data_IF_651181743008
#
_entry.id   IF_651181743008
#
_cell.length_a   1.000
_cell.length_b   1.000
_cell.length_c   1.000
_cell.angle_alpha   90.00
_cell.angle_beta   90.00
_cell.angle_gamma   90.00
#
_symmetry.space_group_name_H-M   'P 1'
#
loop_
_entity.id
_entity.type
_entity.pdbx_description
1 polymer ?
#
# COMPACT_ATOMS: atom_id res chain seq x y z
N UNK A 1 -21.68 -26.97 29.61
CA UNK A 1 -20.84 -25.77 29.93
C UNK A 1 -20.06 -25.99 30.40
N UNK A 2 -19.36 -27.34 31.23
CA UNK A 2 -17.31 -27.22 31.64
C UNK A 2 -16.97 -27.76 30.17
N UNK A 3 -17.50 -28.56 28.86
CA UNK A 3 -16.93 -29.01 27.92
C UNK A 3 -16.69 -27.97 26.80
N UNK A 4 -17.30 -26.70 26.98
CA UNK A 4 -17.25 -25.27 26.25
C UNK A 4 -16.14 -24.31 26.55
N UNK A 5 -16.23 -24.48 27.98
CA UNK A 5 -14.94 -23.80 28.75
C UNK A 5 -13.69 -23.99 28.41
N UNK A 6 -14.04 -25.98 28.29
CA UNK A 6 -12.62 -26.50 28.09
C UNK A 6 -11.97 -26.32 26.61
N UNK A 7 -12.76 -25.96 25.87
CA UNK A 7 -12.42 -25.96 24.32
C UNK A 7 -12.00 -24.32 23.86
N UNK A 8 -12.74 -23.18 24.40
CA UNK A 8 -12.44 -22.16 24.76
C UNK A 8 -10.96 -21.80 25.10
N UNK A 9 -10.36 -22.76 25.89
CA UNK A 9 -9.18 -22.45 27.11
C UNK A 9 -7.67 -23.28 25.91
N UNK A 10 -8.26 -24.52 25.47
CA UNK A 10 -7.64 -24.89 24.83
C UNK A 10 -6.81 -24.24 23.05
N UNK A 11 -8.10 -23.57 22.57
CA UNK A 11 -8.02 -22.35 21.19
C UNK A 11 -6.84 -21.58 21.78
N UNK A 12 -7.41 -21.01 22.79
CA UNK A 12 -6.61 -19.47 23.47
C UNK A 12 -5.21 -20.10 23.59
N UNK A 13 -4.88 -20.97 23.88
CA UNK A 13 -3.01 -21.84 24.49
C UNK A 13 -2.84 -22.13 23.34
N UNK A 14 -3.36 -22.52 22.09
CA UNK A 14 -2.72 -23.05 20.80
C UNK A 14 -2.45 -21.65 20.07
N UNK A 15 -3.60 -20.93 20.42
CA UNK A 15 -2.87 -19.20 19.60
C UNK A 15 -1.82 -18.85 20.15
N UNK A 16 -1.57 -18.41 21.31
CA UNK A 16 -0.37 -18.63 22.23
C UNK A 16 0.54 -18.97 21.67
N UNK A 17 0.90 -20.29 21.78
CA UNK A 17 1.61 -21.75 21.39
C UNK A 17 1.99 -21.60 19.61
N UNK A 18 1.62 -21.07 19.04
CA UNK A 18 1.35 -20.62 17.38
C UNK A 18 2.64 -19.57 17.25
N UNK A 19 1.78 -18.74 18.15
CA UNK A 19 2.55 -16.87 17.88
C UNK A 19 4.06 -17.10 18.56
N UNK A 20 4.13 -18.03 19.76
CA UNK A 20 5.37 -17.96 20.62
C UNK A 20 6.66 -18.82 19.59
N UNK A 21 5.92 -19.91 18.98
CA UNK A 21 6.74 -20.95 17.69
C UNK A 21 7.31 -20.11 16.37
N UNK A 22 6.41 -19.12 16.14
CA UNK A 22 6.83 -18.34 14.87
C UNK A 22 7.26 -17.20 14.95
N UNK A 23 7.70 -16.50 16.58
CA UNK A 23 8.51 -15.82 16.74
C UNK A 23 9.58 -16.18 17.11
N UNK A 24 9.56 -17.53 17.55
CA UNK A 24 10.91 -18.36 17.53
C UNK A 24 11.77 -18.80 16.45
N UNK A 25 11.09 -19.13 15.32
CA UNK A 25 11.72 -19.69 13.61
C UNK A 25 12.15 -18.18 13.12
N UNK A 26 11.27 -17.08 13.17
CA UNK A 26 11.80 -15.94 12.59
C UNK A 26 12.88 -15.22 12.67
N UNK A 27 13.35 -15.76 14.44
CA UNK A 27 14.54 -15.10 15.38
C UNK A 27 15.44 -16.02 14.98
N UNK A 28 15.13 -17.14 14.05
CA UNK A 28 15.95 -18.11 13.98
C UNK A 28 17.05 -18.25 12.71
N UNK A 29 18.05 -18.70 12.66
CA UNK A 29 18.78 -18.93 11.32
C UNK A 29 18.37 -19.70 10.09
N UNK A 30 16.85 -20.72 10.28
CA UNK A 30 16.04 -21.24 9.74
C UNK A 30 14.63 -20.64 8.80
N UNK A 31 14.52 -18.80 9.18
CA UNK A 31 13.78 -18.04 8.81
C UNK A 31 13.89 -18.04 7.30
N UNK A 32 14.67 -17.77 6.79
CA UNK A 32 14.63 -18.01 5.33
C UNK A 32 13.94 -19.26 4.86
N UNK A 33 14.48 -20.80 5.27
CA UNK A 33 14.02 -21.94 5.29
C UNK A 33 11.98 -21.87 5.07
N UNK A 34 11.73 -21.35 6.30
CA UNK A 34 10.65 -20.79 6.85
C UNK A 34 9.57 -19.89 6.30
N UNK A 35 10.02 -19.18 5.53
CA UNK A 35 9.15 -18.16 4.28
C UNK A 35 9.47 -18.57 2.94
N UNK A 36 10.25 -19.75 2.81
CA UNK A 36 10.68 -20.37 1.33
C UNK A 36 9.06 -21.64 1.26
N UNK A 37 8.99 -21.79 2.46
CA UNK A 37 7.79 -23.10 2.92
C UNK A 37 6.53 -22.47 2.92
N UNK A 38 6.62 -20.85 3.19
CA UNK A 38 5.08 -20.15 3.11
C UNK A 38 4.82 -19.93 1.90
N UNK A 39 6.14 -19.56 1.16
CA UNK A 39 5.41 -19.36 0.02
C UNK A 39 4.96 -20.51 -1.83
N UNK A 40 3.93 -20.22 -1.49
CA UNK A 40 2.84 -21.70 -2.10
C UNK A 40 3.57 -21.78 -3.54
N UNK A 41 3.69 -20.52 -3.83
CA UNK A 41 3.89 -20.47 -5.60
C UNK A 41 5.66 -20.97 -6.01
N UNK A 42 6.31 -20.77 -4.69
CA UNK A 42 7.61 -21.71 -5.05
C UNK A 42 7.62 -23.03 -4.92
N UNK A 43 7.56 -23.93 -5.52
CA UNK A 43 7.54 -25.37 -5.30
C UNK A 43 9.33 -25.69 -5.16
N UNK A 44 9.98 -25.91 -3.71
CA UNK A 44 11.24 -25.61 -3.19
C UNK A 44 11.76 -27.15 -3.38
N UNK A 45 10.72 -28.68 -2.90
CA UNK A 45 11.35 -30.35 -3.13
C UNK A 45 10.88 -30.01 -4.76
N UNK A 46 10.04 -31.33 -4.93
CA UNK A 46 9.67 -32.28 -5.88
C UNK A 46 8.60 -32.19 -5.93
N UNK A 47 7.84 -31.78 -5.10
CA UNK A 47 6.32 -31.71 -5.04
C UNK A 47 5.94 -30.41 -4.03
N UNK A 48 4.65 -29.81 -4.21
CA UNK A 48 3.83 -29.17 -3.08
C UNK A 48 3.55 -30.20 -1.99
N UNK A 49 2.97 -31.55 -1.82
CA UNK A 49 3.03 -32.45 -0.86
C UNK A 49 4.57 -32.55 -0.08
N UNK A 50 5.41 -32.33 -0.42
CA UNK A 50 6.63 -32.62 -0.20
C UNK A 50 7.19 -31.55 0.82
N UNK A 51 7.04 -29.94 0.17
CA UNK A 51 7.42 -29.10 0.72
C UNK A 51 5.85 -28.89 2.21
N UNK A 52 5.19 -29.83 1.81
CA UNK A 52 4.05 -29.71 3.31
C UNK A 52 4.35 -30.56 3.94
N UNK A 53 5.16 -31.67 3.92
CA UNK A 53 5.98 -32.22 4.98
C UNK A 53 7.54 -31.96 5.33
N UNK A 54 8.15 -30.94 4.90
CA UNK A 54 9.10 -30.26 5.23
C UNK A 54 8.97 -29.03 5.76
N UNK A 55 7.79 -28.20 5.65
CA UNK A 55 7.50 -27.66 6.31
C UNK A 55 6.92 -28.14 7.82
N UNK A 56 6.20 -29.17 7.63
CA UNK A 56 5.81 -29.17 8.99
C UNK A 56 7.43 -30.11 10.39
N UNK A 57 8.32 -30.61 9.13
CA UNK A 57 9.33 -30.99 10.28
C UNK A 57 10.24 -29.32 10.17
N UNK A 58 10.18 -28.66 9.96
CA UNK A 58 10.92 -27.70 10.48
C UNK A 58 9.87 -26.95 11.79
N UNK A 59 8.40 -26.75 11.58
CA UNK A 59 7.39 -26.14 13.11
C UNK A 59 8.13 -27.70 14.21
N UNK A 60 8.64 -28.80 13.51
CA UNK A 60 8.63 -29.36 14.74
C UNK A 60 9.84 -29.36 15.52
N UNK A 61 10.36 -28.87 14.70
CA UNK A 61 11.76 -28.89 15.89
C UNK A 61 11.62 -27.47 17.31
N UNK A 62 10.75 -26.73 16.79
CA UNK A 62 10.61 -25.75 17.84
C UNK A 62 9.74 -26.03 18.68
N UNK A 63 8.91 -27.07 18.47
CA UNK A 63 8.00 -27.46 19.56
C UNK A 63 8.35 -28.48 20.70
N UNK A 64 8.14 -27.86 21.88
CA UNK A 64 8.69 -28.85 23.02
C UNK A 64 7.79 -30.08 23.20
N UNK A 65 8.62 -31.20 23.43
CA UNK A 65 8.01 -32.76 23.44
C UNK A 65 7.00 -33.00 23.87
N UNK A 66 7.04 -31.74 25.26
CA UNK A 66 5.55 -31.98 26.21
C UNK A 66 4.56 -31.61 25.49
N UNK A 67 3.88 -30.82 23.69
CA UNK A 67 2.64 -29.70 23.80
C UNK A 67 2.57 -30.60 22.66
N UNK A 68 0.95 -30.84 22.79
CA UNK A 68 0.24 -31.44 21.48
C UNK A 68 0.59 -31.07 20.15
N UNK A 69 1.44 -31.22 19.50
CA UNK A 69 1.58 -30.85 17.82
C UNK A 69 0.80 -30.77 17.05
N UNK A 70 -0.80 -31.53 16.97
CA UNK A 70 -1.51 -31.98 16.13
C UNK A 70 -2.21 -30.50 15.20
N UNK A 71 -2.66 -30.21 16.21
CA UNK A 71 -3.51 -28.83 16.31
C UNK A 71 -2.97 -27.41 15.64
N UNK A 72 -1.33 -27.94 16.45
CA UNK A 72 -0.66 -26.30 15.97
C UNK A 72 0.02 -26.32 14.71
N UNK A 73 0.41 -27.67 14.03
CA UNK A 73 0.60 -28.19 12.92
C UNK A 73 -0.70 -27.44 12.08
N UNK A 74 -1.41 -28.35 12.01
CA UNK A 74 -2.95 -27.60 11.50
C UNK A 74 -3.07 -26.53 11.24
N UNK A 75 -2.90 -25.49 12.57
CA UNK A 75 -3.14 -24.27 12.53
C UNK A 75 -1.52 -23.27 11.81
N UNK A 76 -0.54 -23.63 11.43
CA UNK A 76 0.65 -23.32 10.66
C UNK A 76 0.12 -23.77 9.43
N UNK A 77 0.00 -24.50 8.83
CA UNK A 77 -0.67 -25.18 7.77
C UNK A 77 -1.68 -24.43 7.28
N UNK A 78 -2.61 -24.23 7.90
CA UNK A 78 -4.02 -23.54 7.64
C UNK A 78 -3.51 -21.76 7.41
N UNK A 79 -2.90 -21.29 8.47
CA UNK A 79 -2.85 -19.79 8.53
C UNK A 79 -1.50 -19.57 7.42
N UNK A 80 -0.18 -20.15 7.12
CA UNK A 80 1.39 -19.71 6.94
C UNK A 80 0.84 -20.43 5.12
N UNK A 81 0.77 -21.57 5.59
CA UNK A 81 0.74 -22.07 3.71
C UNK A 81 -0.65 -22.62 3.51
N UNK A 82 -1.43 -21.91 3.78
CA UNK A 82 -3.25 -22.57 2.57
C UNK A 82 -2.97 -23.17 1.42
N UNK A 83 -3.22 -24.14 1.71
CA UNK A 83 -4.18 -25.00 -0.08
C UNK A 83 -5.43 -25.09 0.26
N UNK A 84 -5.71 -24.69 -0.89
CA UNK A 84 -7.44 -25.34 -1.24
C UNK A 84 -7.73 -26.86 -0.44
N UNK A 85 -6.27 -27.90 -0.85
CA UNK A 85 -6.72 -29.26 -0.67
C UNK A 85 -7.02 -29.50 0.75
N UNK A 86 -6.44 -28.63 1.82
CA UNK A 86 -6.71 -28.91 3.49
C UNK A 86 -8.16 -28.88 3.65
N UNK A 87 -9.06 -28.13 3.04
CA UNK A 87 -10.40 -27.58 3.04
C UNK A 87 -11.48 -28.65 2.12
N UNK A 88 -10.52 -29.13 1.55
CA UNK A 88 -11.57 -30.31 0.30
C UNK A 88 -11.30 -32.03 0.63
N UNK A 89 -10.30 -32.00 1.71
CA UNK A 89 -9.93 -33.70 1.62
C UNK A 89 -8.84 -33.52 3.17
N UNK A 90 -9.73 -33.88 4.32
CA UNK A 90 -9.90 -33.48 5.92
C UNK A 90 -8.69 -34.97 5.90
N UNK A 91 -9.06 -36.07 5.39
CA UNK A 91 -7.81 -36.99 5.51
C UNK A 91 -6.38 -36.85 5.10
N UNK A 92 -6.08 -35.93 4.29
CA UNK A 92 -4.81 -35.26 3.20
C UNK A 92 -3.95 -35.00 4.73
N UNK A 93 -4.70 -33.83 4.84
CA UNK A 93 -4.18 -33.12 6.41
C UNK A 93 -3.62 -33.95 7.31
N UNK A 94 -4.63 -34.48 8.02
CA UNK A 94 -4.44 -35.93 9.44
C UNK A 94 -3.09 -36.49 8.67
N UNK A 95 -3.45 -37.18 7.52
CA UNK A 95 -2.51 -38.44 7.19
C UNK A 95 -1.08 -37.44 7.36
N UNK A 96 -1.06 -36.50 6.40
CA UNK A 96 0.23 -35.61 6.62
C UNK A 96 0.82 -35.50 7.75
N UNK A 97 0.08 -35.17 8.89
CA UNK A 97 0.40 -34.27 10.12
C UNK A 97 0.86 -35.87 10.94
N UNK A 98 0.30 -36.69 11.23
CA UNK A 98 0.47 -37.77 11.41
C UNK A 98 1.64 -38.70 11.11
N UNK A 99 1.84 -39.10 9.69
CA UNK A 99 3.14 -39.20 9.33
C UNK A 99 4.67 -38.28 9.46
N UNK A 100 4.47 -37.01 9.24
CA UNK A 100 5.68 -36.11 9.85
C UNK A 100 5.73 -36.27 10.96
N UNK A 101 4.77 -36.16 12.37
CA UNK A 101 4.80 -36.45 13.68
C UNK A 101 5.65 -38.00 13.96
N UNK A 102 5.39 -38.41 13.46
CA UNK A 102 5.90 -40.20 13.64
C UNK A 102 7.63 -40.44 12.65
N UNK A 103 7.82 -39.90 11.95
CA UNK A 103 9.07 -39.54 11.00
C UNK A 103 9.87 -38.53 12.26
N UNK A 104 9.38 -37.48 12.45
CA UNK A 104 10.24 -36.50 13.65
C UNK A 104 10.58 -37.65 14.88
N UNK A 105 9.86 -38.10 15.02
CA UNK A 105 9.99 -39.01 16.61
C UNK A 105 10.90 -39.88 16.30
N UNK A 106 10.97 -40.74 15.34
CA UNK A 106 11.48 -41.60 15.02
C UNK A 106 13.12 -41.14 14.54
N UNK A 107 13.74 -40.11 13.62
CA UNK A 107 14.28 -39.17 13.69
C UNK A 107 15.30 -38.22 14.99
N UNK A 108 14.48 -38.19 16.32
CA UNK A 108 14.44 -37.26 17.38
C UNK A 108 14.80 -36.10 16.96
N UNK A 109 13.98 -35.44 15.68
CA UNK A 109 13.70 -34.04 15.44
C UNK A 109 13.04 -33.03 16.11
N UNK A 110 12.32 -33.02 16.99
CA UNK A 110 11.19 -32.41 17.46
C UNK A 110 11.77 -32.41 18.73
N UNK A 111 12.17 -30.71 18.74
CA UNK A 111 12.31 -29.46 19.98
C UNK A 111 13.84 -29.33 20.11
N UNK A 112 14.37 -29.85 18.93
CA UNK A 112 15.90 -29.77 18.81
C UNK A 112 16.51 -28.35 19.29
N UNK A 113 15.08 -27.24 18.89
CA UNK A 113 15.67 -26.15 18.76
C UNK A 113 14.72 -25.31 20.08
N UNK A 114 13.92 -25.88 20.49
CA UNK A 114 12.43 -25.10 21.37
C UNK A 114 13.45 -24.41 22.67
N UNK A 115 14.42 -24.67 23.35
CA UNK A 115 15.02 -24.57 23.97
C UNK A 115 16.62 -23.43 23.52
N UNK A 116 16.26 -22.18 22.77
CA UNK A 116 17.35 -21.78 22.10
C UNK A 116 18.38 -20.97 22.76
N UNK A 117 19.71 -21.94 22.82
CA UNK A 117 21.01 -21.15 23.12
C UNK A 117 21.87 -21.50 22.13
N UNK A 118 21.34 -20.93 20.73
CA UNK A 118 21.91 -20.64 19.80
C UNK A 118 22.97 -19.58 19.74
N UNK A 119 23.91 -20.10 19.93
CA UNK A 119 25.47 -18.87 20.42
C UNK A 119 25.20 -17.75 18.78
N UNK A 120 24.59 -16.54 19.29
CA UNK A 120 24.89 -15.23 18.71
C UNK A 120 26.63 -14.79 17.64
N UNK A 121 26.90 -15.64 16.58
CA UNK A 121 27.97 -15.20 15.69
C UNK A 121 27.94 -13.83 15.47
N UNK A 122 28.80 -12.82 16.49
CA UNK A 122 28.72 -11.69 16.17
C UNK A 122 29.03 -10.88 14.53
N UNK A 123 29.67 -11.82 13.33
CA UNK A 123 29.77 -11.10 12.41
C UNK A 123 29.18 -11.18 11.09
N UNK A 124 27.86 -11.61 11.48
CA UNK A 124 26.81 -11.63 10.29
C UNK A 124 26.39 -10.47 10.29
N UNK A 125 25.71 -9.46 8.96
CA UNK A 125 25.26 -8.34 9.25
C UNK A 125 23.56 -8.54 9.22
N UNK A 126 23.55 -8.84 10.45
CA UNK A 126 21.90 -9.01 10.76
C UNK A 126 21.11 -7.62 10.09
N UNK A 127 20.19 -7.83 8.92
CA UNK A 127 19.51 -6.90 8.32
C UNK A 127 18.41 -7.18 9.49
N UNK A 128 18.29 -6.59 10.36
CA UNK A 128 16.86 -6.47 11.60
C UNK A 128 15.98 -5.94 10.27
N UNK A 129 15.02 -6.88 9.92
CA UNK A 129 13.79 -6.65 9.43
C UNK A 129 13.10 -6.01 10.63
N UNK A 130 13.10 -4.63 11.15
CA UNK A 130 12.51 -3.87 12.29
C UNK A 130 10.96 -4.35 11.10
N UNK A 131 10.17 -4.35 11.98
CA UNK A 131 8.64 -4.57 11.70
C UNK A 131 8.55 -2.79 11.07
N UNK A 132 8.30 -3.00 10.11
CA UNK A 132 8.00 -1.39 9.86
C UNK A 132 6.72 -0.58 10.35
N UNK A 133 6.94 -0.34 11.82
CA UNK A 133 5.69 0.49 11.99
C UNK A 133 5.63 1.62 11.43
N UNK A 134 4.84 1.75 10.89
CA UNK A 134 4.88 3.03 10.40
C UNK A 134 3.46 3.67 11.17
N UNK A 135 3.45 4.84 11.83
CA UNK A 135 2.55 5.66 12.63
C UNK A 135 1.34 5.80 12.22
N UNK A 136 0.06 5.38 12.25
CA UNK A 136 -1.26 5.37 11.67
C UNK A 136 -1.65 7.07 11.26
N UNK A 137 -1.01 7.99 11.73
CA UNK A 137 -0.94 9.51 11.75
C UNK A 137 -0.35 10.15 10.50
N UNK A 138 0.49 9.24 10.14
CA UNK A 138 1.18 9.30 8.85
C UNK A 138 1.05 8.56 7.84
N UNK A 139 -0.73 8.17 7.18
CA UNK A 139 -0.94 7.19 6.46
C UNK A 139 -1.77 7.94 6.33
N UNK A 140 -2.56 8.60 5.05
CA UNK A 140 -3.48 9.67 4.26
C UNK A 140 -4.60 8.25 3.55
N UNK A 141 -5.96 7.94 3.76
CA UNK A 141 -6.61 7.18 2.64
C UNK A 141 -6.83 8.48 1.50
N UNK A 142 -6.73 8.19 0.60
CA UNK A 142 -6.73 8.55 -0.63
C UNK A 142 -7.80 7.83 -1.57
N UNK A 143 -8.70 8.30 -1.92
CA UNK A 143 -9.65 7.54 -2.96
C UNK A 143 -8.94 7.80 -4.69
N UNK A 144 -9.36 6.38 -5.52
CA UNK A 144 -8.94 6.19 -6.77
C UNK A 144 -9.12 7.50 -7.77
N UNK A 145 -10.25 8.24 -7.13
CA UNK A 145 -10.78 9.81 -7.84
C UNK A 145 -9.31 10.41 -8.25
N UNK A 146 -8.64 10.34 -7.56
CA UNK A 146 -7.62 11.28 -7.47
C UNK A 146 -6.42 10.97 -8.94
N UNK A 147 -6.76 9.94 -9.86
CA UNK A 147 -6.21 10.00 -10.92
C UNK A 147 -5.74 10.81 -12.38
N UNK A 148 -5.65 12.24 -11.20
CA UNK A 148 -6.01 13.20 -12.55
C UNK A 148 -4.17 13.89 -12.13
N UNK A 149 -3.18 13.67 -11.86
CA UNK A 149 -1.98 13.96 -12.16
C UNK A 149 -1.11 13.52 -12.54
N UNK A 150 -0.72 13.98 -13.58
CA UNK A 150 0.65 13.92 -14.44
C UNK A 150 1.71 14.53 -14.80
N UNK A 151 2.44 13.91 -15.43
CA UNK A 151 3.58 14.06 -15.30
C UNK A 151 4.15 15.52 -16.69
N UNK A 152 4.79 16.18 -16.37
CA UNK A 152 4.88 17.52 -17.38
C UNK A 152 3.77 17.45 -18.06
N UNK A 153 2.61 19.02 -17.55
CA UNK A 153 1.17 19.20 -18.13
C UNK A 153 2.09 20.66 -18.91
N UNK A 154 2.65 21.64 -19.27
CA UNK A 154 3.33 22.69 -19.75
C UNK A 154 2.72 23.29 -20.49
N UNK A 155 2.31 22.28 -21.85
CA UNK A 155 1.44 22.34 -22.83
C UNK A 155 0.08 22.04 -22.93
N UNK A 156 -0.49 21.48 -22.40
CA UNK A 156 -1.84 20.70 -22.32
C UNK A 156 -2.87 21.67 -22.48
N UNK A 157 -4.29 22.20 -22.95
CA UNK A 157 -5.14 23.09 -23.60
C UNK A 157 -5.75 22.97 -22.31
N UNK A 158 -6.55 23.98 -22.27
CA UNK A 158 -7.52 24.23 -20.86
C UNK A 158 -8.84 23.98 -21.40
N UNK A 159 -9.72 23.47 -20.18
CA UNK A 159 -11.32 22.70 -20.92
C UNK A 159 -10.69 21.67 -21.35
N UNK A 160 -10.22 20.54 -21.41
CA UNK A 160 -9.52 19.47 -21.29
C UNK A 160 -10.41 18.55 -20.54
N UNK A 161 -11.49 17.15 -21.03
CA UNK A 161 -12.17 16.31 -20.75
C UNK A 161 -11.31 14.87 -20.37
N UNK A 162 -11.23 14.01 -19.60
CA UNK A 162 -10.77 12.97 -19.61
C UNK A 162 -11.31 11.79 -18.67
N UNK A 163 -11.99 11.14 -19.46
CA UNK A 163 -12.13 9.78 -18.92
C UNK A 163 -10.81 8.78 -18.06
N UNK A 164 -10.73 8.73 -17.27
CA UNK A 164 -9.89 8.34 -16.73
C UNK A 164 -10.31 7.31 -16.32
N UNK A 165 -12.01 6.35 -16.29
CA UNK A 165 -12.27 4.87 -15.96
C UNK A 165 -13.51 5.18 -16.40
N UNK A 166 -14.20 3.98 -17.17
CA UNK A 166 -15.41 3.93 -17.87
C UNK A 166 -15.81 2.69 -17.46
N UNK A 167 -15.11 2.16 -16.88
CA UNK A 167 -15.88 0.90 -16.12
C UNK A 167 -16.98 1.64 -14.96
N UNK A 168 -18.49 0.82 -15.09
CA UNK A 168 -19.82 1.34 -15.07
C UNK A 168 -19.36 0.74 -13.29
N UNK A 169 -18.67 0.25 -12.52
CA UNK A 169 -18.57 0.05 -10.91
C UNK A 169 -17.44 1.31 -10.90
N UNK A 170 -16.80 1.72 -11.57
CA UNK A 170 -15.63 2.54 -10.96
C UNK A 170 -15.35 3.29 -11.91
N UNK A 171 -16.09 4.39 -12.73
CA UNK A 171 -16.70 5.44 -13.56
C UNK A 171 -16.03 6.85 -12.76
N UNK A 172 -15.04 7.25 -13.52
CA UNK A 172 -14.18 8.98 -13.22
C UNK A 172 -13.96 9.59 -14.86
N UNK A 173 -14.82 10.54 -15.00
CA UNK A 173 -14.69 11.89 -15.55
C UNK A 173 -13.68 12.75 -15.11
N UNK A 174 -13.07 13.35 -15.90
CA UNK A 174 -12.36 14.65 -15.08
C UNK A 174 -12.15 15.63 -15.85
N UNK A 175 -12.42 17.43 -15.61
CA UNK A 175 -12.24 18.42 -16.73
C UNK A 175 -11.69 19.26 -16.11
N UNK A 176 -10.77 19.61 -16.64
CA UNK A 176 -9.41 20.48 -16.62
C UNK A 176 -9.50 21.98 -17.07
N UNK A 177 -10.36 22.81 -16.30
CA UNK A 177 -10.98 24.30 -16.55
C UNK A 177 -9.94 25.22 -16.59
N UNK A 178 -8.65 25.07 -16.06
CA UNK A 178 -7.19 25.60 -15.42
C UNK A 178 -5.82 24.60 -16.21
N UNK A 179 -6.85 24.09 -16.69
CA UNK A 179 -4.76 22.97 -17.47
C UNK A 179 -4.86 21.70 -16.22
N UNK A 180 -4.17 20.86 -16.78
CA UNK A 180 -3.92 19.85 -16.07
C UNK A 180 -3.23 19.52 -14.96
N UNK A 181 -2.97 18.82 -13.98
CA UNK A 181 -2.78 18.81 -12.87
C UNK A 181 -1.10 18.24 -13.15
N UNK A 182 -0.58 19.01 -11.92
CA UNK A 182 0.90 17.73 -11.56
C UNK A 182 1.17 17.94 -10.90
N UNK A 183 2.52 17.49 -10.36
CA UNK A 183 3.37 16.64 -9.48
C UNK A 183 3.50 18.25 -8.05
N UNK A 184 3.79 18.95 -8.60
CA UNK A 184 3.42 20.26 -7.44
C UNK A 184 1.96 20.80 -6.90
N UNK A 185 0.85 20.42 -7.84
CA UNK A 185 -0.59 20.50 -7.46
C UNK A 185 -0.70 19.29 -6.91
N UNK A 186 -0.18 18.27 -6.99
CA UNK A 186 -0.06 16.84 -6.22
C UNK A 186 0.50 16.83 -4.80
N UNK A 187 1.55 17.77 -4.87
CA UNK A 187 2.24 17.90 -3.22
C UNK A 187 0.81 18.68 -2.49
N UNK A 188 0.61 19.99 -2.74
CA UNK A 188 -0.23 20.82 -2.27
C UNK A 188 -1.60 20.13 -1.83
N UNK A 189 -2.43 19.74 -2.88
CA UNK A 189 -3.69 18.45 -2.66
C UNK A 189 -2.88 17.21 -1.27
N UNK A 190 -1.69 16.17 -1.29
CA UNK A 190 -1.42 15.94 -0.49
C UNK A 190 -1.20 15.90 0.61
N UNK A 191 -0.80 17.81 1.02
CA UNK A 191 -0.50 18.26 2.25
C UNK A 191 -1.48 18.80 2.50
N UNK A 192 -2.76 19.77 1.88
CA UNK A 192 -3.82 19.77 2.78
C UNK A 192 -4.77 18.76 3.17
N UNK A 193 -4.95 17.03 2.28
CA UNK A 193 -5.46 16.14 2.95
C UNK A 193 -4.93 15.75 4.45
N UNK A 194 -3.49 15.95 4.14
CA UNK A 194 -2.80 15.78 5.72
C UNK A 194 -3.64 16.26 6.97
N UNK A 195 -3.30 17.32 6.61
CA UNK A 195 -4.04 18.43 7.05
C UNK A 195 -5.30 18.51 8.54
N UNK A 196 -5.81 18.16 6.97
CA UNK A 196 -7.60 17.43 7.09
C UNK A 196 -7.75 16.97 8.03
N UNK A 197 -6.87 15.38 7.84
CA UNK A 197 -7.12 14.26 8.07
C UNK A 197 -6.51 14.41 9.94
N UNK A 198 -6.17 15.39 10.41
CA UNK A 198 -5.47 15.36 11.71
C UNK A 198 -6.20 16.76 12.12
N UNK A 199 -6.87 17.45 11.72
CA UNK A 199 -7.72 18.20 11.84
C UNK A 199 -9.02 18.28 11.25
N UNK A 200 -10.32 17.66 11.47
CA UNK A 200 -11.24 17.41 10.87
C UNK A 200 -12.11 18.37 11.11
N UNK A 201 -12.66 18.96 10.03
CA UNK A 201 -13.57 20.44 10.00
C UNK A 201 -14.44 20.54 9.16
N UNK A 202 -15.80 20.36 9.20
CA UNK A 202 -17.22 19.91 8.54
C UNK A 202 -17.09 21.39 7.81
N UNK A 203 -17.01 22.47 8.08
CA UNK A 203 -17.11 23.84 7.28
C UNK A 203 -15.86 23.89 6.17
N UNK A 204 -14.51 23.47 6.47
CA UNK A 204 -13.68 23.80 5.71
C UNK A 204 -12.13 24.34 6.84
N UNK A 205 -11.19 24.78 6.44
CA UNK A 205 -10.05 25.70 7.23
C UNK A 205 -9.47 27.12 7.08
N UNK A 206 -9.70 27.59 7.67
CA UNK A 206 -9.23 29.51 8.20
C UNK A 206 -7.45 28.83 7.69
N UNK A 207 -7.05 29.42 6.92
CA UNK A 207 -5.24 29.68 7.08
C UNK A 207 -4.64 30.99 6.80
N UNK A 208 -3.52 31.52 7.32
CA UNK A 208 -3.10 32.34 6.74
C UNK A 208 -1.97 31.74 5.83
N UNK A 209 -1.82 32.69 4.26
CA UNK A 209 -1.09 31.72 3.28
C UNK A 209 0.65 31.66 4.24
N UNK A 210 0.76 32.21 5.11
CA UNK A 210 2.64 32.10 5.85
C UNK A 210 2.05 30.62 6.54
N UNK A 211 1.53 30.34 7.08
CA UNK A 211 0.72 28.88 7.59
C UNK A 211 0.65 27.85 6.44
N UNK A 212 0.05 28.22 5.27
CA UNK A 212 -0.29 27.37 4.41
C UNK A 212 1.05 26.81 3.78
N UNK A 213 2.59 27.96 3.58
CA UNK A 213 3.27 27.60 2.85
C UNK A 213 4.30 27.10 3.67
N UNK A 214 4.10 27.21 5.17
CA UNK A 214 4.66 26.40 6.13
C UNK A 214 4.58 24.72 5.88
N UNK A 215 3.17 24.69 6.26
CA UNK A 215 2.25 23.45 6.04
C UNK A 215 2.85 22.00 4.92
N UNK A 216 3.10 23.08 3.61
CA UNK A 216 3.33 22.83 2.58
C UNK A 216 4.90 22.36 2.15
N UNK A 217 6.05 23.01 3.21
CA UNK A 217 7.22 22.94 3.29
C UNK A 217 7.73 23.72 2.04
N UNK A 218 7.15 24.79 1.80
CA UNK A 218 7.46 25.70 0.48
C UNK A 218 8.09 26.88 1.24
N UNK A 219 9.29 27.44 0.85
CA UNK A 219 10.15 29.07 0.97
C UNK A 219 9.09 29.51 1.17
N UNK A 220 9.02 31.01 2.08
CA UNK A 220 8.36 32.13 2.08
C UNK A 220 9.17 33.49 1.10
N UNK A 221 8.67 32.94 -0.05
CA UNK A 221 9.28 34.08 -1.32
C UNK A 221 7.66 34.38 -2.28
N UNK A 222 7.83 35.50 -2.72
CA UNK A 222 6.83 35.89 -3.75
C UNK A 222 6.33 35.30 -4.61
N UNK A 223 7.65 34.25 -5.40
CA UNK A 223 7.06 33.53 -6.24
C UNK A 223 6.45 31.94 -5.73
N UNK A 224 6.65 31.87 -4.10
CA UNK A 224 6.08 30.49 -3.69
C UNK A 224 4.51 31.10 -3.52
N UNK A 225 4.34 32.16 -3.10
CA UNK A 225 3.02 32.88 -3.23
C UNK A 225 2.10 32.44 -4.22
N UNK A 226 2.62 33.02 -5.59
CA UNK A 226 1.85 33.18 -6.56
C UNK A 226 2.03 31.42 -7.28
N UNK A 227 2.95 30.64 -6.83
CA UNK A 227 2.50 29.36 -7.18
C UNK A 227 1.69 28.37 -6.47
N UNK A 228 1.37 29.04 -5.49
CA UNK A 228 0.49 28.08 -4.34
C UNK A 228 -0.60 28.67 -4.60
N UNK A 229 -1.35 29.92 -5.07
CA UNK A 229 -2.55 30.45 -5.90
C UNK A 229 -2.36 29.73 -6.91
N UNK A 230 -1.87 29.81 -7.91
CA UNK A 230 -2.30 29.24 -8.98
C UNK A 230 -2.55 27.45 -8.82
N UNK A 231 -1.80 26.69 -8.24
CA UNK A 231 -2.08 25.59 -7.92
C UNK A 231 -3.40 25.54 -6.79
N UNK A 232 -3.43 26.40 -6.47
CA UNK A 232 -5.21 26.48 -5.60
C UNK A 232 -6.54 26.77 -6.40
N UNK A 233 -6.04 27.94 -7.78
CA UNK A 233 -6.66 27.66 -8.66
C UNK A 233 -7.10 26.87 -9.66
N UNK A 234 -6.13 25.84 -10.16
CA UNK A 234 -6.30 24.88 -10.88
C UNK A 234 -6.98 23.35 -10.02
N UNK A 235 -6.60 23.44 -8.44
CA UNK A 235 -7.27 22.22 -7.92
C UNK A 235 -8.85 22.57 -7.82
N UNK A 236 -9.24 24.17 -7.62
CA UNK A 236 -10.56 24.38 -7.52
C UNK A 236 -11.29 24.48 -8.56
N UNK A 237 -10.51 24.55 -9.98
CA UNK A 237 -11.17 24.94 -11.09
C UNK A 237 -11.29 23.16 -11.89
N UNK A 238 -10.67 22.42 -11.32
CA UNK A 238 -10.42 20.82 -11.91
C UNK A 238 -12.10 19.95 -11.08
N UNK A 239 -12.99 19.67 -12.36
CA UNK A 239 -14.22 19.22 -11.95
C UNK A 239 -14.13 17.54 -12.27
N UNK A 240 -14.71 17.01 -11.36
CA UNK A 240 -14.89 15.51 -11.30
C UNK A 240 -16.31 15.18 -11.35
N UNK A 241 -16.44 13.94 -12.04
CA UNK A 241 -17.98 13.40 -12.31
C UNK A 241 -17.56 11.88 -12.40
N UNK A 242 -18.13 11.35 -11.03
CA UNK A 242 -17.62 10.14 -10.45
C UNK A 242 -18.73 9.13 -10.27
N UNK A 243 -19.01 7.83 -10.68
CA UNK A 243 -20.27 6.71 -10.33
C UNK A 243 -19.04 5.72 -9.72
N UNK A 244 -18.86 5.58 -8.11
CA UNK A 244 -17.88 4.42 -7.51
C UNK A 244 -18.59 3.50 -6.89
N UNK A 245 -18.83 1.96 -6.76
CA UNK A 245 -18.80 1.30 -5.84
C UNK A 245 -18.47 1.62 -4.60
N UNK A 246 -18.85 1.63 -3.75
CA UNK A 246 -18.03 1.72 -1.82
C UNK A 246 -18.29 0.45 -1.17
N UNK A 247 -18.91 -0.39 -1.30
CA UNK A 247 -19.26 -1.51 -0.66
C UNK A 247 -18.59 -3.16 -1.37
N UNK A 248 -17.92 -3.67 -1.35
CA UNK A 248 -18.01 -5.36 -1.61
C UNK A 248 -18.94 -6.11 -0.91
N UNK A 249 -19.21 -6.84 -1.98
CA UNK A 249 -19.96 -8.14 -1.21
C UNK A 249 -19.62 -9.02 -0.25
N UNK A 250 -20.47 -8.67 0.79
CA UNK A 250 -20.24 -9.78 1.95
C UNK A 250 -21.21 -9.77 2.48
N UNK A 251 -22.17 -11.08 2.65
CA UNK A 251 -23.03 -11.46 3.24
C UNK A 251 -24.38 -10.86 2.32
N UNK A 252 -25.23 -12.01 2.22
CA UNK A 252 -26.48 -12.05 1.85
C UNK A 252 -27.57 -10.95 1.34
N UNK A 253 -27.18 -9.79 2.02
CA UNK A 253 -28.40 -8.32 1.89
C UNK A 253 -27.58 -7.33 1.80
N UNK A 254 -26.84 -6.98 0.97
CA UNK A 254 -25.98 -5.70 0.62
C UNK A 254 -26.00 -5.51 -0.69
N UNK A 255 -27.58 -4.37 -1.21
CA UNK A 255 -27.18 -3.52 -2.49
C UNK A 255 -26.39 -3.13 -2.79
N UNK A 256 -25.77 -3.39 -4.11
CA UNK A 256 -24.28 -2.47 -4.45
C UNK A 256 -24.75 -1.14 -3.78
N UNK A 257 -23.64 -0.63 -3.24
CA UNK A 257 -23.74 0.78 -2.76
C UNK A 257 -22.69 1.99 -4.07
N UNK A 258 -23.93 2.42 -4.75
CA UNK A 258 -22.81 3.40 -5.27
C UNK A 258 -22.66 4.68 -4.84
N UNK A 259 -21.77 5.55 -5.22
CA UNK A 259 -21.76 7.06 -4.57
C UNK A 259 -21.30 7.57 -5.73
N UNK A 260 -22.19 8.48 -6.10
CA UNK A 260 -22.53 8.76 -7.65
C UNK A 260 -22.34 10.49 -7.05
N UNK A 261 -21.75 11.53 -7.93
CA UNK A 261 -21.34 12.44 -7.40
C UNK A 261 -20.42 13.71 -8.17
N UNK A 262 -20.85 14.64 -8.03
CA UNK A 262 -20.16 15.89 -9.55
C UNK A 262 -19.35 17.36 -8.60
N UNK A 263 -18.64 17.68 -8.87
CA UNK A 263 -17.97 18.85 -8.32
C UNK A 263 -16.50 19.36 -8.32
N UNK A 264 -16.10 19.75 -7.97
CA UNK A 264 -14.55 20.68 -7.83
C UNK A 264 -13.73 19.76 -6.55
N UNK A 265 -12.44 19.67 -7.14
CA UNK A 265 -11.38 19.09 -5.82
C UNK A 265 -11.99 19.81 -4.59
N UNK A 266 -11.49 20.98 -4.85
CA UNK A 266 -11.45 21.70 -3.88
C UNK A 266 -12.24 22.88 -4.15
N UNK A 267 -12.77 24.53 -2.98
CA UNK A 267 -13.24 25.82 -3.11
C UNK A 267 -12.24 25.97 -2.12
N UNK A 268 -11.63 27.23 -2.52
CA UNK A 268 -11.13 28.09 -1.98
C UNK A 268 -11.47 29.87 -2.03
N UNK A 269 -11.49 30.61 -0.60
CA UNK A 269 -11.42 31.99 -1.21
C UNK A 269 -10.17 32.70 -0.40
N UNK A 270 -9.71 33.58 -0.53
CA UNK A 270 -8.85 34.51 -0.70
C UNK A 270 -9.24 35.82 -0.10
N UNK A 271 -8.85 35.96 1.28
CA UNK A 271 -9.14 37.23 1.81
C UNK A 271 -8.11 38.65 1.56
N UNK A 272 -7.94 39.60 1.05
CA UNK A 272 -6.90 40.09 1.65
C UNK A 272 -7.30 41.59 2.56
N UNK A 273 -6.36 41.03 3.65
CA UNK A 273 -6.70 42.18 5.07
C UNK A 273 -5.62 43.43 4.98
N UNK A 274 -7.13 44.21 4.18
CA UNK A 274 -6.80 45.84 3.73
C UNK A 274 -5.43 46.53 5.02
N UNK A 275 -5.69 46.06 6.16
CA UNK A 275 -5.02 46.77 7.64
C UNK A 275 -3.35 45.93 8.09
N UNK A 276 -3.05 44.71 7.32
CA UNK A 276 -1.55 44.34 7.23
C UNK A 276 -1.63 43.72 5.96
N UNK A 277 -0.34 44.37 5.42
CA UNK A 277 0.61 44.64 4.59
C UNK A 277 1.23 42.85 4.85
N UNK A 278 0.67 42.15 3.51
CA UNK A 278 1.23 40.93 4.07
C UNK A 278 0.54 39.89 4.25
N UNK A 279 -0.28 39.77 5.49
CA UNK A 279 -1.01 39.05 5.69
C UNK A 279 -2.83 38.48 4.81
N UNK A 280 -2.03 37.46 4.01
CA UNK A 280 -3.78 37.09 3.02
C UNK A 280 -3.85 36.02 3.88
N UNK A 281 -5.44 35.98 4.32
CA UNK A 281 -5.73 34.59 4.74
C UNK A 281 -6.78 33.84 3.63
N UNK A 282 -6.57 32.48 3.89
CA UNK A 282 -7.07 31.67 2.66
C UNK A 282 -7.85 30.36 3.77
N UNK A 283 -9.24 30.73 3.23
CA UNK A 283 -10.47 29.69 3.94
C UNK A 283 -10.04 28.60 2.42
N UNK A 284 -10.25 27.24 3.06
CA UNK A 284 -9.98 26.08 1.72
C UNK A 284 -11.00 25.23 2.68
N UNK A 285 -12.07 24.74 1.60
CA UNK A 285 -13.11 23.33 1.67
C UNK A 285 -12.56 22.52 0.78
N UNK A 286 -12.51 21.16 1.46
CA UNK A 286 -12.71 20.38 0.33
C UNK A 286 -13.75 19.33 0.17
N UNK A 287 -14.14 19.77 -1.03
CA UNK A 287 -15.69 19.52 -1.24
C UNK A 287 -16.31 17.97 -1.47
N UNK A 288 -15.20 17.28 -1.60
CA UNK A 288 -16.10 15.72 -2.49
C UNK A 288 -14.99 14.03 -1.66
N UNK A 289 -14.32 14.81 -1.13
CA UNK A 289 -13.40 13.35 -0.67
C UNK A 289 -13.74 12.85 0.73
N UNK A 290 -14.41 13.85 1.66
CA UNK A 290 -14.33 13.43 3.34
C UNK A 290 -15.38 12.14 3.10
N UNK A 291 -16.48 12.19 2.85
CA UNK A 291 -17.63 10.98 2.68
C UNK A 291 -16.91 9.83 2.10
N UNK A 292 -16.59 9.74 1.35
CA UNK A 292 -15.95 8.47 0.14
C UNK A 292 -14.69 8.16 1.05
N UNK A 293 -13.84 9.07 1.58
CA UNK A 293 -12.90 8.53 2.23
C UNK A 293 -13.26 8.05 3.91
N UNK A 294 -13.91 8.59 4.26
CA UNK A 294 -14.53 7.86 6.00
C UNK A 294 -15.32 6.66 5.31
N UNK A 295 -16.43 6.45 4.62
CA UNK A 295 -17.03 5.42 4.27
C UNK A 295 -16.94 4.32 3.15
N UNK A 296 -15.60 4.60 2.55
CA UNK A 296 -15.57 3.49 1.45
C UNK A 296 -14.14 2.78 2.30
N UNK A 297 -14.73 1.68 2.17
CA UNK A 297 -13.95 -0.02 2.06
C UNK A 297 -13.49 -0.44 1.12
N UNK A 298 -13.32 -0.11 -0.29
CA UNK A 298 -13.72 -0.36 -1.53
C UNK A 298 -12.71 0.86 -2.14
N UNK A 299 -11.79 0.83 -3.14
CA UNK A 299 -11.51 1.64 -4.09
C UNK A 299 -10.43 2.57 -3.35
N UNK A 300 -10.38 2.37 -2.62
CA UNK A 300 -9.04 3.71 -1.74
C UNK A 300 -7.57 3.27 -1.64
N UNK A 301 -6.74 4.05 -2.14
CA UNK A 301 -5.25 3.98 -2.07
C UNK A 301 -4.83 4.37 -0.70
N UNK A 302 -3.57 4.19 0.07
CA UNK A 302 -3.27 4.67 1.12
C UNK A 302 -1.83 5.35 0.51
N UNK A 303 -1.48 6.69 1.40
CA UNK A 303 0.05 7.27 1.23
C UNK A 303 0.64 7.23 2.32
N UNK A 304 1.95 6.74 2.73
CA UNK A 304 2.65 6.70 3.93
C UNK A 304 3.13 8.77 3.03
N UNK A 305 2.27 9.61 4.18
CA UNK A 305 3.30 10.54 4.24
C UNK A 305 4.21 11.07 4.10
N UNK A 306 5.08 10.24 4.89
CA UNK A 306 6.50 10.56 5.11
C UNK A 306 7.54 10.36 4.38
N UNK A 307 7.25 9.23 3.71
CA UNK A 307 7.64 8.37 2.70
C UNK A 307 7.54 9.88 1.28
N UNK A 308 6.22 10.20 1.04
CA UNK A 308 5.94 11.02 -0.15
C UNK A 308 6.70 12.53 -0.05
N UNK A 309 6.80 12.59 1.45
CA UNK A 309 7.37 14.17 1.50
C UNK A 309 8.86 13.98 1.64
N UNK A 310 9.74 12.68 1.61
CA UNK A 310 11.22 12.60 1.99
C UNK A 310 11.33 12.26 0.23
N UNK A 311 10.51 12.39 -0.85
CA UNK A 311 10.78 12.31 -2.39
C UNK A 311 11.04 13.60 -2.03
N UNK A 312 12.11 14.22 -3.19
CA UNK A 312 12.77 15.20 -3.23
C UNK A 312 12.28 15.99 -4.56
N UNK A 313 11.64 15.23 -5.75
CA UNK A 313 11.26 15.83 -6.81
C UNK A 313 9.66 15.44 -6.82
N UNK A 314 8.75 16.43 -8.01
CA UNK A 314 7.61 16.42 -7.80
C UNK A 314 6.96 15.06 -8.74
N UNK A 315 8.23 15.13 -9.52
CA UNK A 315 7.42 13.87 -11.13
C UNK A 315 7.96 12.21 -9.76
N UNK A 316 8.88 12.27 -8.92
CA UNK A 316 9.03 11.35 -8.39
C UNK A 316 7.52 10.84 -7.09
N UNK A 317 6.97 11.74 -6.67
CA UNK A 317 5.63 11.96 -6.17
C UNK A 317 4.97 11.61 -6.86
N UNK A 318 4.29 12.23 -8.29
CA UNK A 318 3.76 11.37 -9.00
C UNK A 318 3.64 9.94 -9.17
N UNK A 319 4.97 9.30 -9.54
CA UNK A 319 5.23 8.04 -9.57
C UNK A 319 4.74 7.37 -8.30
N UNK A 320 5.44 7.49 -7.11
CA UNK A 320 5.26 6.79 -5.55
C UNK A 320 3.39 6.99 -5.59
N UNK A 321 2.59 8.18 -5.80
CA UNK A 321 1.28 8.31 -5.84
C UNK A 321 0.11 7.47 -7.06
N UNK A 322 0.82 7.48 -8.28
CA UNK A 322 0.51 6.04 -9.11
C UNK A 322 0.32 4.65 -8.59
N UNK A 323 1.76 4.38 -8.26
CA UNK A 323 1.90 3.15 -7.32
C UNK A 323 0.63 2.63 -6.32
N UNK A 324 0.58 4.23 -5.50
CA UNK A 324 -0.57 3.73 -4.20
C UNK A 324 -1.50 3.26 -5.04
N UNK A 325 -2.05 4.01 -6.04
CA UNK A 325 -3.65 4.11 -6.79
C UNK A 325 -3.71 2.70 -7.20
N UNK A 326 -2.59 1.94 -7.93
CA UNK A 326 -2.56 0.60 -8.74
C UNK A 326 -2.17 -0.50 -8.10
N UNK A 327 -1.32 -0.17 -6.84
CA UNK A 327 -1.06 -1.88 -6.30
C UNK A 327 -1.83 -1.69 -4.79
N UNK A 328 -2.39 -2.41 -4.87
CA UNK A 328 -2.75 -3.26 -3.42
C UNK A 328 -1.80 -3.65 -2.66
N UNK A 329 -1.86 -3.34 -1.01
CA UNK A 329 -1.39 -4.16 -0.38
C UNK A 329 -1.20 -5.86 -0.28
N UNK A 330 -0.63 -6.47 -0.93
CA UNK A 330 -0.49 -7.77 -1.02
C UNK A 330 1.10 -8.35 -1.25
N UNK A 331 1.08 -9.59 -1.07
CA UNK A 331 2.91 -10.35 -1.32
C UNK A 331 3.28 -10.37 -3.13
N UNK A 332 2.15 -10.37 -3.70
CA UNK A 332 2.63 -10.50 -4.91
C UNK A 332 2.96 -9.22 -5.72
N UNK A 333 4.05 -9.03 -6.65
CA UNK A 333 4.05 -8.27 -7.51
C UNK A 333 3.26 -8.10 -8.56
N UNK A 334 3.10 -6.59 -9.06
CA UNK A 334 2.61 -5.67 -10.28
C UNK A 334 3.50 -5.87 -11.41
N UNK A 335 3.18 -6.40 -12.12
CA UNK A 335 4.30 -5.68 -13.48
C UNK A 335 3.66 -4.54 -14.27
N UNK A 336 4.66 -3.89 -14.95
CA UNK A 336 4.20 -2.74 -15.71
C UNK A 336 5.48 -2.92 -16.73
N UNK A 337 5.01 -2.06 -17.83
CA UNK A 337 6.34 -2.08 -18.97
C UNK A 337 5.96 -0.54 -19.00
N UNK A 338 7.25 -0.01 -19.73
CA UNK A 338 7.81 1.44 -19.53
C UNK A 338 6.62 1.63 -20.58
N UNK A 339 6.22 1.42 -21.47
CA UNK A 339 5.22 1.60 -22.37
C UNK A 339 3.81 2.14 -21.85
N UNK A 340 3.17 1.22 -21.16
CA UNK A 340 1.82 1.39 -19.77
C UNK A 340 2.23 2.46 -19.01
N UNK A 341 3.55 2.80 -18.27
CA UNK A 341 3.75 3.94 -17.19
C UNK A 341 3.80 5.22 -17.97
N UNK A 342 4.26 4.78 -19.24
CA UNK A 342 4.78 6.08 -19.51
C UNK A 342 3.07 6.45 -20.54
N UNK A 343 2.00 5.85 -20.86
CA UNK A 343 0.90 6.31 -21.36
C UNK A 343 0.07 6.07 -19.71
N UNK A 344 0.15 6.01 -18.97
CA UNK A 344 -0.71 6.84 -18.25
C UNK A 344 -0.08 8.28 -17.16
N UNK A 345 0.97 8.05 -16.89
CA UNK A 345 2.00 8.99 -16.34
C UNK A 345 1.89 10.28 -16.93
N UNK A 346 1.78 10.07 -18.28
CA UNK A 346 1.35 11.57 -19.28
C UNK A 346 0.25 11.75 -19.81
N UNK A 347 -0.11 13.21 -19.58
CA UNK A 347 -1.63 13.88 -20.16
C UNK A 347 -1.66 12.99 -21.59
N UNK A 348 -2.72 12.51 -22.29
CA UNK A 348 -3.11 11.80 -23.16
C UNK A 348 -2.35 12.93 -24.48
N UNK A 349 -3.31 14.51 -24.38
CA UNK A 349 -3.02 15.48 -25.33
C UNK A 349 -0.87 16.08 -25.05
N UNK A 350 -0.66 15.51 -24.70
CA UNK A 350 0.97 16.03 -24.33
C UNK A 350 1.68 16.08 -26.03
N UNK A 351 2.54 17.35 -26.44
CA UNK A 351 2.96 16.85 -27.06
C UNK A 351 4.49 16.32 -27.35
N UNK A 352 4.65 15.91 -26.28
CA UNK A 352 5.81 14.42 -26.35
C UNK A 352 5.78 13.90 -26.76
N UNK A 353 6.39 13.13 -27.80
CA UNK A 353 6.84 11.75 -28.30
C UNK A 353 7.10 10.86 -27.36
N UNK A 354 6.41 9.85 -28.12
CA UNK A 354 6.11 8.64 -26.57
C UNK A 354 7.56 7.74 -26.08
N UNK A 355 8.97 7.94 -27.22
CA UNK A 355 10.07 7.24 -27.41
C UNK A 355 10.46 8.44 -26.11
N UNK A 356 10.56 9.86 -26.18
CA UNK A 356 10.66 10.49 -25.17
C UNK A 356 10.23 10.68 -23.55
N UNK A 357 9.60 10.11 -23.52
CA UNK A 357 8.15 9.84 -22.56
C UNK A 357 8.74 8.43 -21.68
N UNK A 358 8.71 7.35 -22.30
CA UNK A 358 9.67 6.41 -22.11
C UNK A 358 10.81 6.86 -21.71
N UNK A 359 11.82 7.24 -22.13
CA UNK A 359 12.93 7.45 -21.92
C UNK A 359 13.09 8.47 -19.94
N UNK A 360 12.18 9.63 -20.42
CA UNK A 360 12.04 10.38 -18.80
C UNK A 360 11.46 9.00 -18.12
N UNK A 361 10.14 8.10 -17.97
CA UNK A 361 10.26 7.47 -17.00
C UNK A 361 11.21 6.36 -16.59
N UNK A 362 12.26 6.00 -17.91
CA UNK A 362 13.21 4.78 -17.22
C UNK A 362 14.09 5.71 -16.16
N UNK A 363 14.64 7.08 -16.74
CA UNK A 363 15.06 7.87 -15.76
C UNK A 363 14.74 7.77 -14.42
N UNK A 364 13.26 8.31 -14.13
CA UNK A 364 12.63 8.54 -13.55
C UNK A 364 12.46 7.00 -12.46
N UNK A 365 12.22 5.86 -13.05
CA UNK A 365 12.24 4.76 -12.43
C UNK A 365 13.88 4.47 -11.26
N UNK A 366 14.92 4.90 -12.44
CA UNK A 366 16.15 4.74 -11.87
C UNK A 366 16.38 5.59 -10.81
N UNK A 367 15.81 6.79 -10.76
CA UNK A 367 15.83 7.18 -9.33
C UNK A 367 15.32 7.24 -7.98
N UNK A 368 14.01 6.72 -8.48
CA UNK A 368 12.47 6.53 -7.52
C UNK A 368 13.63 4.82 -6.90
N UNK A 369 14.58 3.74 -7.76
CA UNK A 369 14.59 2.85 -7.14
C UNK A 369 15.56 3.04 -6.26
N UNK A 370 16.49 4.07 -6.71
CA UNK A 370 17.46 4.40 -5.50
C UNK A 370 16.79 5.36 -4.02
N UNK A 371 15.67 5.89 -3.67
CA UNK A 371 14.96 6.03 -3.24
C UNK A 371 13.78 5.20 -3.11
N UNK A 372 13.74 4.09 -3.00
CA UNK A 372 12.37 3.03 -2.97
C UNK A 372 12.01 3.59 -0.82
N UNK A 373 10.61 3.90 -1.46
CA UNK A 373 9.68 4.18 -0.48
C UNK A 373 9.69 3.15 0.40
N UNK A 374 9.79 2.92 1.83
CA UNK A 374 10.05 1.51 2.75
C UNK A 374 8.59 0.70 2.46
N UNK A 375 7.46 1.29 1.54
CA UNK A 375 6.10 0.43 2.06
C UNK A 375 6.70 -0.11 0.52
N UNK A 376 7.41 0.38 0.06
CA UNK A 376 7.80 -0.34 -1.76
C UNK A 376 8.98 -1.54 -2.09
N UNK A 377 8.64 -2.52 -2.65
CA UNK A 377 9.77 -3.42 -3.06
C UNK A 377 9.67 -3.38 -4.29
N UNK A 378 10.71 -3.27 -4.98
CA UNK A 378 11.29 -3.19 -6.74
C UNK A 378 11.56 -3.88 -7.27
N UNK A 379 11.72 -4.72 -8.27
CA UNK A 379 12.81 -5.08 -9.33
C UNK A 379 12.58 -4.18 -10.49
N UNK A 380 14.05 -4.26 -11.32
CA UNK A 380 14.06 -3.71 -12.63
C UNK A 380 14.44 -4.51 -13.39
N UNK A 381 13.85 -5.04 -14.89
CA UNK A 381 14.17 -5.75 -15.84
C UNK A 381 14.57 -5.56 -16.79
N UNK A 382 15.77 -5.91 -17.04
CA UNK A 382 16.07 -4.91 -18.78
C UNK A 382 16.20 -5.76 -19.84
N UNK A 383 16.39 -5.34 -20.92
CA UNK A 383 16.58 -6.18 -22.36
C UNK A 383 17.78 -6.39 -22.42
N UNK A 384 17.76 -7.29 -23.62
CA UNK A 384 19.75 -7.61 -23.85
C UNK A 384 20.10 -6.70 -24.12
N UNK A 385 19.78 -5.07 -24.32
CA UNK A 385 20.51 -3.48 -24.39
C UNK A 385 21.07 -3.12 -23.46
N UNK A 386 20.32 -3.96 -22.25
CA UNK A 386 20.49 -3.26 -21.09
C UNK A 386 19.43 -2.25 -20.69
N UNK A 387 18.78 -1.80 -21.43
CA UNK A 387 17.48 -0.75 -21.56
C UNK A 387 16.14 -1.28 -20.88
N UNK A 388 15.89 -1.03 -19.52
CA UNK A 388 14.63 -1.03 -18.84
C UNK A 388 13.13 -1.47 -19.42
N UNK A 389 12.95 -2.57 -19.38
CA UNK A 389 11.70 -2.98 -20.36
C UNK A 389 10.35 -3.26 -19.40
N UNK A 390 10.67 -3.74 -18.72
CA UNK A 390 9.58 -3.69 -17.70
C UNK A 390 10.03 -3.55 -16.04
N UNK A 391 9.21 -3.38 -15.29
CA UNK A 391 9.08 -3.52 -13.26
C UNK A 391 8.48 -4.42 -12.48
N UNK A 392 8.51 -4.86 -11.71
CA UNK A 392 7.87 -5.54 -11.21
C UNK A 392 7.96 -4.63 -9.63
N UNK A 393 6.47 -4.17 -9.28
CA UNK A 393 6.70 -3.76 -7.83
C UNK A 393 5.42 -4.29 -7.33
N UNK A 394 5.71 -3.95 -5.14
CA UNK A 394 4.54 -4.73 -4.57
C UNK A 394 4.36 -3.71 -3.58
N UNK A 395 3.52 -3.58 -2.63
CA UNK A 395 3.46 -3.06 -1.64
C UNK A 395 3.33 -3.96 -0.57
N UNK A 396 3.92 -3.50 0.69
CA UNK A 396 4.13 -4.22 1.90
C UNK A 396 2.88 -4.50 2.25
N UNK A 397 2.58 -5.17 3.20
CA UNK A 397 0.54 -6.02 3.51
C UNK A 397 1.14 -5.36 4.63
N UNK A 398 2.17 -5.28 5.61
CA UNK A 398 2.18 -4.50 7.07
C UNK A 398 1.91 -3.20 7.13
N UNK A 399 1.57 -2.67 5.66
CA UNK A 399 1.25 -1.22 5.79
C UNK A 399 -0.76 -0.86 6.18
N UNK A 400 -1.13 -2.10 5.64
CA UNK A 400 -3.07 -1.89 6.40
C UNK A 400 -3.29 -2.50 6.87
N UNK A 401 -2.56 -3.53 7.92
CA UNK A 401 -3.33 -4.31 8.97
C UNK A 401 -3.75 -3.55 10.34
N UNK A 402 -3.14 -2.16 10.54
CA UNK A 402 -3.67 -1.06 11.32
C UNK A 402 -4.47 -0.17 11.07
N UNK A 403 -5.21 -0.24 10.04
CA UNK A 403 -5.92 0.67 9.35
C UNK A 403 -7.59 0.66 9.32
N UNK A 404 -7.24 -0.71 9.27
CA UNK A 404 -8.84 -1.93 9.09
C UNK A 404 -9.52 -2.07 10.44
N UNK A 405 -8.62 -2.38 11.19
CA UNK A 405 -8.86 -2.25 12.72
C UNK A 405 -9.24 -0.98 13.62
#
# INVERSE_FOLDING_TARGET
>A
MQQHNNMQSLEKNTKEQYKLIKAKIIKSTYCSDYYAFTNIDSIKNKSRSEDDWHFCLLILKFIESHIECTRLLEEFLRTERYREKFDLSLTYLETTIEKVIKASSENGQRGTLANGTGVLNPDSAIVTSTKLVIPAHEIIRTCNIAKCFFLNSEYAIANSTVNVSNQEDNKLEVSFNAGPLNGYDLTIFVYLLSYFSKYPTIDGIDLDMPHLLKICRISKNGESYSRIQESLSKLSKTHLSYNKKITQETSRTLKDAFYTSSGTILSYLVNYRASKIGHTDVFIYINIFLNILQIGNYNYACINVADFMNLRKHDLRILYYFFCLNIRPTQYFTKFTIKELALQLYFQSSNIKQKNRNMKVRKLLLEFHKYIPKDFHMKIYKNKRGTIEYIEIKRVKAFVTKLLN
#
